data_IF_993425464017
#
_entry.id   IF_993425464017
#
_cell.length_a   1.000
_cell.length_b   1.000
_cell.length_c   1.000
_cell.angle_alpha   90.00
_cell.angle_beta   90.00
_cell.angle_gamma   90.00
#
_symmetry.space_group_name_H-M   'P 1'
#
loop_
_entity.id
_entity.type
_entity.pdbx_description
1 polymer ?
#
# COMPACT_ATOMS: atom_id res chain seq x y z
N UNK A 1 65.06 46.70 -30.26
CA UNK A 1 64.29 46.41 -31.41
C UNK A 1 63.07 44.89 -30.99
N UNK A 2 62.27 45.22 -31.29
CA UNK A 2 61.01 44.28 -31.51
C UNK A 2 60.89 43.18 -30.81
N UNK A 3 59.79 42.92 -29.92
CA UNK A 3 58.61 42.45 -29.74
C UNK A 3 58.65 41.43 -30.14
N UNK A 4 58.11 40.14 -29.64
CA UNK A 4 56.62 39.42 -29.62
C UNK A 4 56.27 38.57 -28.57
N UNK A 5 55.84 39.21 -27.52
CA UNK A 5 54.69 38.55 -26.53
C UNK A 5 53.73 37.50 -27.15
N UNK A 6 53.96 36.01 -26.56
CA UNK A 6 52.89 35.15 -27.09
C UNK A 6 52.03 34.61 -25.69
N UNK A 7 51.14 35.35 -25.37
CA UNK A 7 50.51 35.48 -24.19
C UNK A 7 49.67 33.45 -24.56
N UNK A 8 50.35 32.70 -23.70
CA UNK A 8 49.42 31.26 -23.27
C UNK A 8 48.62 31.24 -22.15
N UNK A 9 47.57 31.53 -22.19
CA UNK A 9 46.43 31.61 -21.25
C UNK A 9 46.63 30.03 -20.99
N UNK A 10 47.29 29.43 -19.91
CA UNK A 10 46.61 28.56 -18.75
C UNK A 10 45.88 28.80 -18.12
N UNK A 11 44.42 28.47 -18.43
CA UNK A 11 43.31 28.50 -17.25
C UNK A 11 43.34 27.26 -16.79
N UNK A 12 43.68 26.91 -15.54
CA UNK A 12 43.88 25.83 -14.69
C UNK A 12 42.30 25.84 -14.25
N UNK A 13 41.82 24.90 -14.83
CA UNK A 13 40.06 24.81 -13.61
C UNK A 13 40.44 23.69 -12.97
N UNK A 14 39.85 24.59 -11.76
CA UNK A 14 39.80 24.22 -10.46
C UNK A 14 38.48 22.83 -10.55
N UNK A 15 39.05 21.62 -10.53
CA UNK A 15 38.08 20.24 -10.54
C UNK A 15 37.03 20.34 -9.11
N UNK A 16 36.11 20.88 -8.91
CA UNK A 16 35.02 20.72 -7.86
C UNK A 16 34.27 19.57 -8.36
N UNK A 17 35.16 18.49 -8.01
CA UNK A 17 34.36 17.34 -7.60
C UNK A 17 33.46 17.22 -6.78
N UNK A 18 32.38 17.49 -7.17
CA UNK A 18 30.68 17.64 -6.73
C UNK A 18 30.44 15.97 -6.34
N UNK A 19 30.64 15.41 -5.40
CA UNK A 19 29.83 14.35 -5.17
C UNK A 19 28.36 14.51 -5.20
N UNK A 20 27.98 14.08 -6.52
CA UNK A 20 26.43 13.34 -7.02
C UNK A 20 25.96 12.31 -6.07
N UNK A 21 26.06 13.03 -4.84
CA UNK A 21 24.52 11.48 -4.05
C UNK A 21 23.43 12.27 -4.41
N UNK A 22 22.88 11.58 -5.18
CA UNK A 22 21.31 11.48 -5.86
C UNK A 22 20.65 10.55 -5.64
N UNK A 23 19.93 10.20 -4.44
CA UNK A 23 18.52 9.01 -4.70
C UNK A 23 18.80 7.86 -4.77
N UNK A 24 18.77 7.05 -3.15
CA UNK A 24 18.32 5.61 -3.35
C UNK A 24 16.82 5.95 -3.91
N UNK A 25 16.55 5.48 -5.45
CA UNK A 25 15.71 5.02 -5.98
C UNK A 25 15.22 3.09 -5.73
N UNK A 26 14.83 3.51 -4.37
CA UNK A 26 14.14 2.22 -3.93
C UNK A 26 12.74 2.30 -4.31
N UNK A 27 12.45 1.39 -5.19
CA UNK A 27 11.00 1.34 -6.17
C UNK A 27 9.70 1.27 -5.90
N UNK A 28 9.25 2.68 -5.60
CA UNK A 28 8.76 3.08 -4.61
C UNK A 28 7.42 2.71 -5.48
N UNK A 29 6.00 2.43 -4.27
CA UNK A 29 4.73 2.91 -5.35
C UNK A 29 4.53 4.19 -5.70
N UNK A 30 3.79 3.92 -6.78
CA UNK A 30 3.68 5.44 -7.58
C UNK A 30 2.98 6.50 -6.89
N UNK A 31 2.05 7.67 -7.30
CA UNK A 31 2.04 8.61 -6.61
C UNK A 31 0.79 8.49 -6.07
N UNK A 32 0.79 8.81 -4.68
CA UNK A 32 -0.35 8.46 -3.62
C UNK A 32 -1.79 9.19 -4.38
N UNK A 33 -2.53 8.35 -4.76
CA UNK A 33 -4.04 8.81 -5.43
C UNK A 33 -5.23 7.92 -5.00
N UNK A 34 -6.25 8.47 -4.89
CA UNK A 34 -7.27 7.79 -4.68
C UNK A 34 -7.92 6.74 -5.17
N UNK A 35 -8.39 5.56 -4.84
CA UNK A 35 -8.49 4.42 -5.63
C UNK A 35 -10.41 4.68 -6.44
N UNK A 36 -10.20 4.34 -7.49
CA UNK A 36 -11.89 4.48 -7.95
C UNK A 36 -12.61 3.66 -7.16
N UNK A 37 -13.91 4.78 -7.13
CA UNK A 37 -14.90 3.88 -5.77
C UNK A 37 -15.24 2.69 -6.23
N UNK A 38 -15.79 1.96 -5.19
CA UNK A 38 -16.20 0.47 -5.39
C UNK A 38 -17.01 0.11 -6.82
N UNK A 39 -17.45 -0.78 -7.44
CA UNK A 39 -18.58 -0.86 -8.52
C UNK A 39 -19.77 -0.99 -7.15
N UNK A 40 -21.31 -1.04 -8.15
CA UNK A 40 -22.40 -1.33 -7.59
C UNK A 40 -22.53 -2.34 -6.64
N UNK A 41 -21.69 -3.48 -7.28
CA UNK A 41 -22.39 -4.77 -6.62
C UNK A 41 -21.22 -4.58 -4.77
N UNK A 42 -20.00 -4.27 -5.43
CA UNK A 42 -19.43 -3.62 -4.04
C UNK A 42 -19.85 -2.21 -3.10
N UNK A 43 -20.33 -1.40 -3.61
CA UNK A 43 -20.51 0.06 -3.38
C UNK A 43 -21.51 -0.17 -1.75
N UNK A 44 -21.87 -1.21 -1.46
CA UNK A 44 -22.98 -1.35 -0.30
C UNK A 44 -22.02 -2.54 1.01
N UNK A 45 -21.55 -2.89 0.47
CA UNK A 45 -20.71 -4.19 0.94
C UNK A 45 -19.93 -3.10 2.35
N UNK A 46 -19.96 -4.07 3.72
CA UNK A 46 -19.41 -3.34 4.80
C UNK A 46 -18.71 -4.25 5.57
N UNK A 47 -17.90 -3.99 6.55
CA UNK A 47 -17.25 -4.83 7.84
C UNK A 47 -18.49 -4.75 8.36
N UNK A 48 -18.66 -6.49 8.74
CA UNK A 48 -19.36 -6.78 9.74
C UNK A 48 -19.10 -5.28 11.28
N UNK A 49 -20.00 -4.72 12.05
CA UNK A 49 -19.72 -3.95 12.70
C UNK A 49 -19.10 -3.88 14.20
N UNK A 50 -19.23 -5.41 14.69
CA UNK A 50 -18.64 -6.19 15.63
C UNK A 50 -17.21 -6.54 15.31
N UNK A 51 -17.17 -6.71 14.38
CA UNK A 51 -15.43 -7.06 13.96
C UNK A 51 -14.23 -6.25 14.38
N UNK A 52 -14.37 -4.78 14.09
CA UNK A 52 -13.46 -3.93 14.28
C UNK A 52 -12.14 -4.00 15.56
N UNK A 53 -12.87 -4.60 16.37
CA UNK A 53 -11.90 -5.10 17.81
C UNK A 53 -11.82 -6.44 17.75
N UNK A 54 -12.23 -7.18 16.85
CA UNK A 54 -12.21 -8.97 17.11
C UNK A 54 -11.28 -9.88 17.04
N UNK A 55 -9.98 -9.61 17.85
CA UNK A 55 -8.89 -10.56 18.33
C UNK A 55 -8.62 -12.00 17.47
N UNK A 56 -9.75 -12.59 17.44
CA UNK A 56 -10.08 -13.91 16.94
C UNK A 56 -10.24 -13.79 15.36
N UNK A 57 -10.98 -12.85 15.16
CA UNK A 57 -11.26 -12.61 13.25
C UNK A 57 -10.02 -11.92 12.46
N UNK A 58 -9.35 -11.31 13.94
CA UNK A 58 -8.08 -10.59 13.32
C UNK A 58 -7.13 -11.36 13.31
N UNK A 59 -6.62 -12.50 14.44
CA UNK A 59 -5.38 -13.88 14.03
C UNK A 59 -5.88 -14.89 12.98
N UNK A 60 -7.18 -14.92 12.72
CA UNK A 60 -7.70 -15.73 11.73
C UNK A 60 -7.08 -15.10 10.16
N UNK A 61 -7.58 -13.49 10.35
CA UNK A 61 -6.97 -12.82 8.92
C UNK A 61 -5.58 -13.05 9.27
N UNK A 62 -5.11 -12.88 9.80
CA UNK A 62 -3.30 -12.75 9.94
C UNK A 62 -2.80 -14.23 8.96
N UNK A 63 -3.26 -15.48 9.68
CA UNK A 63 -3.42 -17.08 9.33
C UNK A 63 -3.44 -16.94 7.56
N UNK A 64 -4.87 -16.36 7.01
CA UNK A 64 -5.46 -16.33 5.50
C UNK A 64 -3.76 -15.49 4.58
N UNK A 65 -3.77 -14.22 5.56
CA UNK A 65 -2.47 -13.47 4.82
C UNK A 65 -1.39 -13.93 4.73
N UNK A 66 -0.90 -15.01 5.61
CA UNK A 66 0.38 -15.82 5.33
C UNK A 66 0.09 -17.20 4.70
N UNK A 67 -0.89 -17.40 4.02
CA UNK A 67 -0.59 -18.60 3.34
C UNK A 67 -1.24 -19.76 4.17
N UNK A 68 -1.47 -19.53 6.16
CA UNK A 68 -1.14 -20.87 6.65
C UNK A 68 -2.90 -21.51 6.24
N UNK A 69 -3.97 -20.92 5.69
CA UNK A 69 -5.38 -21.28 6.41
C UNK A 69 -5.14 -22.17 4.68
N UNK A 70 -4.68 -21.27 3.53
CA UNK A 70 -4.86 -21.79 2.18
C UNK A 70 -3.73 -21.17 1.84
N UNK A 71 -2.72 -22.21 1.28
CA UNK A 71 -1.13 -21.95 0.64
C UNK A 71 -1.85 -21.21 -0.66
N UNK A 72 -2.30 -21.42 -1.59
CA UNK A 72 -2.56 -20.94 -2.74
C UNK A 72 -3.22 -19.50 -2.62
N UNK A 73 -3.78 -18.67 -1.53
CA UNK A 73 -3.91 -17.83 -1.06
C UNK A 73 -2.55 -17.24 -0.54
N UNK A 74 -1.49 -15.92 -0.59
CA UNK A 74 -0.58 -15.89 0.51
C UNK A 74 -0.34 -14.41 -0.22
N UNK A 75 -1.25 -13.24 0.85
CA UNK A 75 -0.85 -11.88 0.25
C UNK A 75 0.21 -11.71 0.80
N UNK A 76 0.96 -12.71 2.14
CA UNK A 76 2.60 -12.00 2.53
C UNK A 76 3.66 -11.99 1.25
N UNK A 77 3.60 -12.71 0.12
CA UNK A 77 4.31 -12.99 -0.86
C UNK A 77 4.46 -11.76 -1.40
N UNK A 78 3.94 -10.99 -1.63
CA UNK A 78 3.86 -10.07 -2.32
C UNK A 78 4.16 -8.36 -1.44
N UNK A 79 2.96 -8.20 -0.43
CA UNK A 79 3.08 -6.93 0.18
C UNK A 79 3.85 -7.50 1.49
N UNK A 80 4.77 -8.89 2.01
CA UNK A 80 5.09 -8.63 3.11
C UNK A 80 5.04 -9.24 4.25
N UNK A 81 5.10 -10.11 4.91
CA UNK A 81 4.20 -10.36 6.40
C UNK A 81 4.08 -9.28 7.22
N UNK A 82 4.76 -8.52 7.26
CA UNK A 82 5.04 -6.49 8.32
C UNK A 82 4.03 -5.83 7.88
N UNK A 83 3.72 -5.90 6.31
CA UNK A 83 3.40 -5.04 5.43
C UNK A 83 4.27 -4.19 4.69
N UNK A 84 5.05 -4.16 4.75
CA UNK A 84 6.18 -3.58 3.94
C UNK A 84 6.26 -4.74 2.86
N UNK A 85 6.60 -4.00 1.51
CA UNK A 85 5.88 -5.05 0.30
C UNK A 85 7.49 -5.17 -0.31
N UNK A 86 7.83 -7.34 -0.35
CA UNK A 86 8.60 -7.34 -1.25
C UNK A 86 8.80 -7.96 -2.92
N UNK A 87 7.60 -7.15 -3.38
CA UNK A 87 7.85 -7.40 -4.89
C UNK A 87 7.33 -5.97 -4.60
N UNK A 88 8.30 -5.24 -6.04
CA UNK A 88 8.17 -4.17 -6.81
C UNK A 88 6.36 -3.82 -7.55
N UNK A 89 5.89 -3.11 -6.86
CA UNK A 89 4.64 -2.43 -7.46
C UNK A 89 3.48 -3.06 -6.40
N UNK A 90 3.62 -3.73 -5.22
CA UNK A 90 2.42 -4.34 -4.18
C UNK A 90 2.98 -3.11 -3.19
N UNK A 91 1.48 -2.64 -3.12
CA UNK A 91 1.41 -1.33 -1.85
C UNK A 91 1.97 -1.76 -0.40
N UNK A 92 2.52 -0.93 -0.20
CA UNK A 92 3.15 -0.95 1.67
C UNK A 92 1.74 -0.81 2.40
N UNK A 93 1.22 -1.59 3.30
CA UNK A 93 0.01 -1.54 4.21
C UNK A 93 0.28 -0.46 5.35
N UNK A 94 1.62 0.17 5.45
CA UNK A 94 1.76 0.93 6.51
C UNK A 94 1.94 2.16 6.28
N UNK A 95 1.98 2.64 5.04
CA UNK A 95 1.70 4.20 4.73
C UNK A 95 0.19 4.70 5.06
N UNK A 96 0.00 5.12 5.84
CA UNK A 96 -1.68 5.68 6.69
C UNK A 96 -1.88 6.62 5.56
N UNK A 97 -1.10 7.91 4.52
CA UNK A 97 -1.35 8.58 3.98
C UNK A 97 -2.17 7.66 2.85
N UNK A 98 -1.70 6.82 1.94
CA UNK A 98 -2.36 6.12 1.03
C UNK A 98 -3.71 5.55 1.84
N UNK A 99 -3.53 4.66 3.03
CA UNK A 99 -4.38 3.66 3.39
C UNK A 99 -5.18 4.24 4.14
N UNK A 100 -5.56 5.18 4.35
CA UNK A 100 -6.64 6.18 4.31
C UNK A 100 -7.51 6.48 3.41
N UNK A 101 -7.38 6.20 1.72
CA UNK A 101 -7.80 6.68 1.24
C UNK A 101 -8.86 5.42 0.60
N UNK A 102 -8.63 4.62 0.97
CA UNK A 102 -9.64 3.05 0.45
C UNK A 102 -10.43 3.02 1.93
N UNK A 103 -11.78 2.98 1.39
CA UNK A 103 -12.85 2.57 2.27
C UNK A 103 -12.64 1.09 2.73
N UNK A 104 -13.59 0.70 3.60
CA UNK A 104 -13.74 -0.91 3.84
C UNK A 104 -14.40 -1.47 2.55
N UNK A 105 -15.26 -1.27 1.86
CA UNK A 105 -15.58 -1.81 0.70
C UNK A 105 -14.78 -1.63 -0.48
N UNK A 106 -14.13 -0.71 -0.96
CA UNK A 106 -13.03 -0.36 -1.87
C UNK A 106 -12.01 -1.67 -1.29
N UNK A 107 -11.66 -1.88 0.15
CA UNK A 107 -10.70 -3.19 0.13
C UNK A 107 -10.88 -4.10 -0.17
N UNK A 108 -12.22 -4.57 0.58
CA UNK A 108 -13.15 -5.68 -0.01
C UNK A 108 -13.18 -5.78 -1.49
N UNK A 109 -13.63 -5.11 -2.26
CA UNK A 109 -13.70 -4.95 -3.78
C UNK A 109 -12.23 -5.80 -4.17
N UNK A 110 -11.36 -5.16 -4.08
CA UNK A 110 -9.73 -5.16 -4.31
C UNK A 110 -9.13 -6.53 -4.00
N UNK A 111 -9.67 -7.20 -3.41
CA UNK A 111 -9.17 -8.24 -2.56
C UNK A 111 -10.00 -9.72 -3.62
N UNK A 112 -11.17 -8.85 -3.67
CA UNK A 112 -12.50 -10.15 -3.97
C UNK A 112 -11.87 -10.27 -6.10
N UNK A 113 -11.87 -9.04 -6.15
CA UNK A 113 -11.57 -9.33 -8.16
C UNK A 113 -10.09 -8.99 -8.28
N UNK A 114 -9.20 -8.20 -7.67
CA UNK A 114 -8.15 -8.07 -7.41
C UNK A 114 -7.81 -6.41 -8.34
N UNK A 115 -6.81 -6.17 -8.91
CA UNK A 115 -6.64 -4.74 -9.45
C UNK A 115 -5.84 -5.50 -11.08
N UNK A 116 -7.03 -5.04 -11.63
CA UNK A 116 -6.88 -4.62 -13.26
C UNK A 116 -5.41 -4.13 -13.82
N UNK A 117 -4.92 -4.68 -14.67
CA UNK A 117 -3.03 -3.75 -15.02
C UNK A 117 -2.30 -4.16 -14.32
N UNK A 118 -2.34 -5.17 -13.31
CA UNK A 118 -1.26 -5.41 -11.98
C UNK A 118 -1.11 -6.74 -11.63
N UNK A 119 -0.33 -7.18 -11.03
CA UNK A 119 -0.07 -8.63 -10.67
C UNK A 119 -0.64 -9.24 -9.01
N UNK A 120 -1.40 -8.30 -8.77
CA UNK A 120 -2.95 -8.44 -7.74
C UNK A 120 -4.01 -9.09 -8.26
N UNK A 121 -3.88 -10.47 -8.06
CA UNK A 121 -5.36 -11.23 -8.84
C UNK A 121 -6.34 -11.20 -7.61
N UNK A 122 -7.34 -11.06 -8.48
CA UNK A 122 -8.92 -11.79 -7.19
C UNK A 122 -8.94 -12.98 -6.63
N UNK A 123 -9.56 -12.85 -5.28
CA UNK A 123 -9.43 -14.29 -4.56
C UNK A 123 -10.74 -14.50 -4.22
N UNK A 124 -11.72 -14.52 -4.95
CA UNK A 124 -13.46 -14.44 -4.95
C UNK A 124 -13.64 -15.91 -5.00
N UNK A 125 -12.60 -16.58 -6.13
CA UNK A 125 -12.55 -17.94 -6.13
C UNK A 125 -12.67 -18.82 -5.34
N UNK A 126 -11.52 -18.43 -4.72
CA UNK A 126 -10.40 -19.54 -3.72
C UNK A 126 -10.84 -18.73 -2.05
N UNK A 127 -11.92 -17.96 -2.02
CA UNK A 127 -11.86 -17.02 -0.58
C UNK A 127 -13.52 -17.07 -0.16
N UNK A 128 -13.91 -17.43 0.74
CA UNK A 128 -15.34 -17.05 1.37
C UNK A 128 -15.57 -15.70 1.58
N UNK A 129 -16.73 -15.07 1.39
CA UNK A 129 -16.77 -13.87 1.80
C UNK A 129 -16.55 -13.26 3.40
N UNK A 130 -16.45 -14.02 3.97
CA UNK A 130 -16.42 -13.88 5.44
C UNK A 130 -14.64 -14.15 5.39
N UNK A 131 -14.03 -14.77 4.93
CA UNK A 131 -12.23 -14.67 4.67
C UNK A 131 -11.79 -13.38 4.42
N UNK A 132 -12.42 -13.07 2.73
CA UNK A 132 -12.11 -11.63 2.28
C UNK A 132 -12.18 -10.58 3.39
N UNK A 133 -13.11 -10.53 4.12
CA UNK A 133 -13.30 -9.56 5.05
C UNK A 133 -12.21 -9.84 6.36
N UNK A 134 -12.06 -10.73 6.88
CA UNK A 134 -10.36 -11.08 7.85
C UNK A 134 -9.52 -10.63 7.32
N UNK A 135 -9.01 -10.90 5.52
CA UNK A 135 -8.03 -9.96 5.41
C UNK A 135 -8.52 -8.50 5.24
N UNK A 136 -9.65 -7.88 4.88
CA UNK A 136 -9.80 -6.52 5.20
C UNK A 136 -9.20 -6.23 6.52
N UNK A 137 -9.89 -6.65 7.51
CA UNK A 137 -9.60 -6.36 8.51
C UNK A 137 -8.16 -6.28 9.27
N UNK A 138 -7.46 -7.80 8.99
CA UNK A 138 -5.89 -7.89 8.72
C UNK A 138 -5.37 -6.84 8.57
N UNK A 139 -5.22 -6.55 7.15
CA UNK A 139 -4.54 -5.62 6.48
C UNK A 139 -4.18 -3.92 6.59
N UNK A 140 -5.73 -3.64 6.97
CA UNK A 140 -6.03 -2.17 7.66
C UNK A 140 -5.40 -2.04 8.68
N UNK A 141 -4.80 -3.15 9.57
CA UNK A 141 -4.39 -2.98 11.04
C UNK A 141 -2.88 -2.55 10.84
N UNK A 142 -1.94 -2.61 9.97
CA UNK A 142 -1.11 -2.31 9.73
C UNK A 142 -0.57 -0.84 9.77
N UNK A 143 -1.50 0.16 9.46
CA UNK A 143 -1.35 1.57 9.38
C UNK A 143 -2.80 2.40 9.91
N UNK A 144 -4.23 2.04 10.02
CA UNK A 144 -5.50 2.49 10.49
C UNK A 144 -5.44 1.12 11.71
N UNK A 145 -4.93 0.58 12.70
CA UNK A 145 -5.62 0.06 13.79
C UNK A 145 -6.43 0.72 14.63
N UNK A 146 -7.26 0.34 14.94
CA UNK A 146 -8.10 1.42 16.19
C UNK A 146 -9.48 2.32 15.36
N UNK A 147 -8.62 2.12 14.12
CA UNK A 147 -9.71 2.88 13.07
C UNK A 147 -10.61 2.02 12.46
N UNK A 148 -12.09 2.50 12.33
CA UNK A 148 -13.33 2.44 11.31
C UNK A 148 -13.64 3.32 10.73
N UNK A 149 -14.14 2.92 9.36
CA UNK A 149 -14.68 3.54 8.02
C UNK A 149 -15.95 4.08 8.51
N UNK A 150 -15.91 5.71 8.59
CA UNK A 150 -16.98 6.20 8.92
C UNK A 150 -17.82 6.96 7.22
N UNK A 151 -19.22 6.10 6.86
CA UNK A 151 -19.65 6.54 5.85
C UNK A 151 -20.38 8.10 5.57
N UNK A 152 -21.24 8.57 6.60
CA UNK A 152 -21.38 9.74 6.44
C UNK A 152 -20.46 10.80 6.30
N UNK A 153 -19.25 10.69 6.91
CA UNK A 153 -17.54 11.35 6.34
C UNK A 153 -16.42 11.01 5.12
N UNK A 154 -16.91 9.99 5.08
CA UNK A 154 -16.33 8.97 3.83
C UNK A 154 -14.84 8.87 4.45
N UNK A 155 -14.56 8.94 5.63
CA UNK A 155 -13.03 8.65 6.26
C UNK A 155 -13.25 7.64 6.98
N UNK A 156 -11.80 7.39 7.57
CA UNK A 156 -11.24 6.44 8.79
C UNK A 156 -11.85 7.47 10.09
N UNK A 157 -12.29 7.02 11.09
CA UNK A 157 -12.33 7.87 12.50
C UNK A 157 -11.56 6.51 13.08
N UNK A 158 -11.18 7.37 14.54
CA UNK A 158 -11.27 6.75 15.58
C UNK A 158 -12.64 5.67 16.13
N UNK A 159 -12.65 4.44 16.54
CA UNK A 159 -13.50 3.59 17.25
C UNK A 159 -14.52 4.45 18.31
N UNK A 160 -15.31 5.30 18.42
CA UNK A 160 -15.95 5.78 19.43
C UNK A 160 -15.94 7.23 19.24
N UNK A 161 -15.37 7.68 18.14
CA UNK A 161 -15.35 9.20 17.67
C UNK A 161 -16.65 9.40 17.41
N UNK A 162 -17.90 10.02 18.06
CA UNK A 162 -18.46 10.88 17.87
C UNK A 162 -18.77 12.17 16.49
#
# INVERSE_FOLDING_TARGET
>A
MNIRIRLIHVLLVIGLGLLSSCGGEQGGEGPIVPPPPAPAEYADKRMPADWWGDSQKLEEGRKLYIGEKNPDVNCASCHGKDGKPVKAGATDFRNPERMKLYSDSVWFWRISEGVSNTKMRGWKSKLSEEDRWKLVLYERNFALSGKIWNEEKKQWSEVGAK
#
